data_IF_363352413741
#
_entry.id   IF_363352413741
#
_cell.length_a   1.000
_cell.length_b   1.000
_cell.length_c   1.000
_cell.angle_alpha   90.00
_cell.angle_beta   90.00
_cell.angle_gamma   90.00
#
_symmetry.space_group_name_H-M   'P 1'
#
loop_
_entity.id
_entity.type
_entity.pdbx_description
1 polymer ?
#
# COMPACT_ATOMS: atom_id res chain seq x y z
N UNK A 1 13.19 -19.08 -36.05
CA UNK A 1 14.12 -19.98 -37.00
C UNK A 1 14.37 -21.36 -35.82
N UNK A 2 14.19 -22.61 -36.21
CA UNK A 2 14.51 -23.44 -35.69
C UNK A 2 15.86 -23.37 -34.92
N UNK A 3 16.11 -23.13 -33.57
CA UNK A 3 17.43 -23.08 -33.22
C UNK A 3 17.79 -24.99 -33.14
N UNK A 4 18.83 -25.10 -33.22
CA UNK A 4 19.88 -26.40 -33.66
C UNK A 4 20.13 -27.16 -32.53
N UNK A 5 19.04 -27.56 -31.37
CA UNK A 5 19.12 -27.65 -29.31
C UNK A 5 19.54 -29.52 -30.08
N UNK A 6 20.44 -29.84 -29.44
CA UNK A 6 20.91 -31.43 -29.04
C UNK A 6 21.07 -31.71 -27.58
N UNK A 7 21.17 -32.81 -27.10
CA UNK A 7 21.43 -33.40 -26.32
C UNK A 7 22.28 -34.93 -26.08
N UNK A 8 23.23 -34.61 -25.05
CA UNK A 8 24.76 -36.11 -25.01
C UNK A 8 25.03 -36.04 -23.93
N UNK A 9 24.77 -37.74 -23.31
CA UNK A 9 25.40 -37.94 -22.16
C UNK A 9 26.83 -38.67 -22.97
N UNK A 10 27.93 -37.86 -22.02
CA UNK A 10 29.60 -38.70 -22.28
C UNK A 10 30.02 -38.86 -20.82
N UNK A 11 31.10 -39.65 -20.73
CA UNK A 11 31.92 -39.74 -19.79
C UNK A 11 32.85 -38.70 -19.64
N UNK A 12 33.28 -38.38 -18.94
CA UNK A 12 34.75 -36.56 -18.73
C UNK A 12 35.77 -37.39 -17.87
N UNK A 13 36.48 -37.90 -18.76
CA UNK A 13 38.17 -38.42 -18.38
C UNK A 13 38.59 -37.53 -18.12
N UNK A 14 39.44 -37.16 -16.75
CA UNK A 14 40.29 -36.37 -16.00
C UNK A 14 41.53 -36.78 -16.99
N UNK A 15 42.06 -35.56 -17.12
CA UNK A 15 43.52 -35.42 -18.27
C UNK A 15 44.74 -36.36 -17.46
N UNK A 16 44.15 -37.33 -16.51
CA UNK A 16 45.77 -37.98 -15.88
C UNK A 16 44.81 -39.37 -15.46
N UNK A 17 43.89 -39.81 -16.80
CA UNK A 17 43.07 -41.24 -16.03
C UNK A 17 43.57 -41.97 -16.54
N UNK A 18 43.79 -43.24 -15.80
CA UNK A 18 44.45 -44.66 -15.55
C UNK A 18 43.67 -45.17 -15.54
N UNK A 19 42.94 -45.68 -14.60
CA UNK A 19 41.49 -46.76 -14.46
C UNK A 19 40.34 -46.12 -13.35
N UNK A 20 39.12 -46.99 -13.57
CA UNK A 20 38.44 -46.77 -12.48
C UNK A 20 37.02 -46.24 -13.48
N UNK A 21 35.74 -46.32 -12.46
CA UNK A 21 34.72 -45.34 -12.24
C UNK A 21 35.00 -43.73 -13.38
N UNK A 22 34.44 -43.05 -14.03
CA UNK A 22 34.34 -41.97 -14.53
C UNK A 22 33.24 -41.04 -14.43
N UNK A 23 33.16 -39.71 -13.99
CA UNK A 23 32.05 -39.14 -13.54
C UNK A 23 30.77 -38.89 -15.75
N UNK A 24 29.87 -38.95 -15.22
CA UNK A 24 29.02 -39.01 -16.24
C UNK A 24 28.30 -37.50 -16.31
N UNK A 25 28.75 -36.75 -17.67
CA UNK A 25 27.80 -35.58 -17.71
C UNK A 25 27.04 -35.38 -19.10
N UNK A 26 26.20 -34.35 -19.02
CA UNK A 26 24.76 -33.95 -19.87
C UNK A 26 25.71 -32.44 -20.60
N UNK A 27 26.26 -32.85 -22.09
CA UNK A 27 26.44 -31.67 -22.32
C UNK A 27 24.81 -31.30 -23.40
N UNK A 28 24.72 -29.74 -23.35
CA UNK A 28 23.49 -29.20 -24.50
C UNK A 28 24.33 -28.42 -24.96
N UNK A 29 23.57 -28.44 -26.10
CA UNK A 29 24.58 -27.95 -27.29
C UNK A 29 22.91 -27.17 -27.57
N UNK A 30 23.48 -25.74 -28.01
CA UNK A 30 22.27 -24.70 -29.21
C UNK A 30 23.25 -23.63 -29.61
N UNK A 31 22.93 -24.24 -31.02
CA UNK A 31 23.57 -23.46 -32.06
C UNK A 31 24.99 -23.48 -31.91
N UNK A 32 25.47 -24.18 -32.05
CA UNK A 32 26.59 -24.43 -31.91
C UNK A 32 27.45 -24.28 -30.49
N UNK A 33 26.80 -23.94 -29.14
CA UNK A 33 27.38 -23.20 -28.02
C UNK A 33 27.41 -24.48 -27.46
N UNK A 34 27.59 -24.78 -26.38
CA UNK A 34 28.04 -25.91 -25.35
C UNK A 34 28.10 -25.31 -23.78
N UNK A 35 26.68 -25.95 -23.50
CA UNK A 35 27.10 -26.01 -21.77
C UNK A 35 27.29 -27.63 -21.34
N UNK A 36 27.43 -27.73 -20.05
CA UNK A 36 27.81 -29.33 -19.29
C UNK A 36 26.84 -29.07 -17.98
N UNK A 37 26.79 -29.95 -17.74
CA UNK A 37 26.00 -30.24 -16.52
C UNK A 37 26.52 -31.96 -15.67
N UNK A 38 27.18 -31.86 -14.40
CA UNK A 38 27.42 -33.69 -13.84
C UNK A 38 25.74 -34.18 -13.74
N UNK A 39 26.12 -35.41 -13.78
CA UNK A 39 24.78 -36.53 -13.58
C UNK A 39 24.65 -37.00 -12.25
N UNK A 40 25.73 -36.50 -11.27
CA UNK A 40 25.79 -36.52 -10.04
C UNK A 40 26.49 -38.07 -9.96
N UNK A 41 26.68 -38.91 -11.40
CA UNK A 41 27.17 -40.29 -11.19
C UNK A 41 28.33 -40.60 -12.24
N UNK A 42 28.95 -41.93 -11.24
CA UNK A 42 29.54 -42.53 -12.21
C UNK A 42 30.06 -43.62 -12.79
N UNK A 43 30.58 -43.45 -13.90
CA UNK A 43 30.06 -45.26 -14.77
C UNK A 43 31.85 -45.61 -14.90
N UNK A 44 32.26 -47.08 -15.22
CA UNK A 44 33.19 -47.74 -15.41
C UNK A 44 32.83 -47.87 -17.03
N UNK A 45 33.83 -46.85 -17.94
CA UNK A 45 34.19 -46.56 -19.35
C UNK A 45 33.75 -47.98 -19.91
N UNK A 46 33.87 -48.99 -19.80
CA UNK A 46 33.95 -50.37 -20.75
C UNK A 46 32.40 -50.73 -20.31
N UNK A 47 31.51 -50.53 -19.21
CA UNK A 47 30.09 -50.48 -19.62
C UNK A 47 29.56 -49.38 -20.16
N UNK A 48 30.18 -48.40 -20.76
CA UNK A 48 29.51 -47.38 -21.75
C UNK A 48 29.26 -47.61 -22.89
N UNK A 49 28.23 -47.53 -23.34
CA UNK A 49 28.05 -47.13 -24.83
C UNK A 49 27.45 -45.76 -25.37
N UNK A 50 29.33 -45.55 -25.94
CA UNK A 50 29.28 -43.99 -26.44
C UNK A 50 27.97 -43.34 -27.40
N UNK A 51 27.42 -44.90 -28.41
CA UNK A 51 26.57 -44.76 -29.89
C UNK A 51 25.00 -44.09 -28.60
N UNK A 52 24.50 -45.12 -28.35
CA UNK A 52 23.15 -45.03 -27.10
C UNK A 52 23.58 -43.63 -26.39
N UNK A 53 24.41 -43.81 -25.55
CA UNK A 53 25.16 -42.29 -24.53
C UNK A 53 24.47 -43.57 -23.25
N UNK A 54 24.32 -43.99 -23.22
CA UNK A 54 23.64 -45.08 -21.75
C UNK A 54 24.30 -46.43 -21.30
N UNK A 55 24.57 -47.03 -20.01
CA UNK A 55 25.13 -48.08 -19.57
C UNK A 55 24.76 -49.72 -20.09
N UNK A 56 25.91 -50.31 -20.26
CA UNK A 56 25.62 -51.54 -21.08
C UNK A 56 25.12 -52.86 -19.94
N UNK A 57 24.06 -53.10 -19.96
CA UNK A 57 23.89 -54.58 -18.99
C UNK A 57 22.01 -54.79 -18.63
N UNK A 58 22.22 -55.99 -18.11
CA UNK A 58 20.44 -55.94 -17.52
C UNK A 58 20.33 -56.33 -15.98
N UNK A 59 21.59 -55.80 -15.48
CA UNK A 59 21.30 -55.43 -14.00
C UNK A 59 20.47 -54.64 -13.23
N UNK A 60 20.08 -54.67 -12.47
CA UNK A 60 18.87 -53.35 -11.64
C UNK A 60 19.58 -52.19 -11.44
N UNK A 61 20.62 -52.28 -11.06
CA UNK A 61 21.52 -50.77 -11.24
C UNK A 61 21.99 -49.83 -12.46
N UNK A 62 22.06 -50.82 -13.28
CA UNK A 62 22.01 -50.38 -14.77
C UNK A 62 20.90 -49.70 -15.08
N UNK A 63 19.74 -50.28 -14.42
CA UNK A 63 18.50 -49.97 -15.20
C UNK A 63 18.34 -48.69 -14.78
N UNK A 64 18.11 -48.88 -13.26
CA UNK A 64 18.24 -47.62 -12.41
C UNK A 64 18.77 -46.25 -13.03
N UNK A 65 20.13 -46.57 -13.43
CA UNK A 65 20.63 -45.67 -13.49
C UNK A 65 20.65 -44.96 -15.04
N UNK A 66 20.04 -45.90 -16.52
CA UNK A 66 19.59 -45.60 -17.55
C UNK A 66 18.52 -44.85 -16.84
N UNK A 67 17.87 -44.99 -16.36
CA UNK A 67 16.29 -44.15 -16.20
C UNK A 67 16.41 -42.93 -15.36
N UNK A 68 17.53 -42.53 -14.13
CA UNK A 68 17.91 -41.68 -14.02
C UNK A 68 18.22 -40.99 -15.06
N UNK A 69 19.39 -41.15 -16.09
CA UNK A 69 19.44 -40.17 -17.16
C UNK A 69 18.50 -40.02 -18.13
N UNK A 70 17.28 -41.03 -18.24
CA UNK A 70 16.76 -40.62 -19.12
C UNK A 70 15.12 -39.44 -18.00
N UNK A 71 15.26 -39.26 -17.31
CA UNK A 71 14.79 -38.59 -16.31
C UNK A 71 15.38 -36.89 -16.52
N UNK A 72 16.42 -36.57 -16.14
CA UNK A 72 17.61 -35.76 -16.79
C UNK A 72 17.04 -35.32 -18.10
N UNK A 73 17.36 -35.94 -18.70
CA UNK A 73 17.01 -35.78 -20.35
C UNK A 73 15.78 -35.13 -20.35
N UNK A 74 14.85 -35.45 -20.09
CA UNK A 74 13.45 -35.21 -19.77
C UNK A 74 12.85 -34.04 -19.24
N UNK A 75 14.01 -33.66 -18.01
CA UNK A 75 13.85 -32.51 -17.24
C UNK A 75 14.46 -31.39 -18.66
N UNK A 76 15.25 -31.70 -19.12
CA UNK A 76 16.57 -31.17 -20.08
C UNK A 76 15.63 -30.48 -21.16
N UNK A 77 14.63 -31.30 -21.42
CA UNK A 77 13.65 -31.09 -22.84
C UNK A 77 13.01 -30.16 -21.92
N UNK A 78 12.06 -30.01 -20.94
CA UNK A 78 11.46 -29.46 -20.46
C UNK A 78 11.94 -28.32 -20.01
N UNK A 79 12.82 -27.96 -19.80
CA UNK A 79 13.66 -26.67 -19.78
C UNK A 79 13.48 -25.88 -21.14
N UNK A 80 14.28 -26.52 -22.05
CA UNK A 80 13.88 -26.00 -23.62
C UNK A 80 12.74 -25.68 -23.76
N UNK A 81 11.69 -26.11 -23.68
CA UNK A 81 10.07 -26.12 -24.11
C UNK A 81 9.63 -24.89 -23.45
N UNK A 82 9.84 -24.48 -22.26
CA UNK A 82 9.48 -23.49 -21.39
C UNK A 82 10.16 -22.35 -21.87
N UNK A 83 11.27 -22.21 -22.03
CA UNK A 83 11.54 -21.36 -22.72
C UNK A 83 12.01 -20.73 -23.85
N UNK A 84 11.39 -21.63 -24.75
CA UNK A 84 10.73 -21.67 -26.40
C UNK A 84 9.39 -21.24 -26.66
N UNK A 85 8.69 -20.96 -25.50
CA UNK A 85 7.61 -20.44 -25.18
C UNK A 85 7.61 -19.16 -24.68
N UNK A 86 8.80 -18.48 -24.10
CA UNK A 86 8.68 -17.40 -23.71
C UNK A 86 9.60 -16.14 -24.01
N UNK A 87 11.16 -16.66 -25.11
CA UNK A 87 11.60 -15.72 -25.53
C UNK A 87 12.03 -16.62 -26.82
N UNK A 88 12.27 -15.69 -27.86
CA UNK A 88 12.64 -16.38 -29.33
C UNK A 88 13.80 -16.36 -29.78
N UNK A 89 15.02 -16.46 -28.70
CA UNK A 89 16.10 -16.77 -28.80
C UNK A 89 16.52 -17.08 -27.52
N UNK A 90 17.11 -18.74 -27.40
CA UNK A 90 17.89 -19.17 -26.22
C UNK A 90 19.12 -19.54 -26.27
N UNK A 91 19.96 -19.56 -25.35
CA UNK A 91 21.11 -20.16 -25.71
C UNK A 91 21.50 -21.05 -24.56
N UNK A 92 22.35 -22.31 -24.65
CA UNK A 92 22.47 -23.62 -24.26
C UNK A 92 22.76 -23.26 -22.41
N UNK A 93 23.41 -21.83 -21.94
CA UNK A 93 23.23 -21.25 -20.32
C UNK A 93 21.95 -21.49 -19.88
N UNK A 94 21.06 -20.60 -20.40
CA UNK A 94 19.68 -20.27 -19.86
C UNK A 94 19.08 -21.38 -19.86
N UNK A 95 19.28 -22.72 -20.93
CA UNK A 95 18.40 -24.29 -20.37
C UNK A 95 19.27 -24.83 -19.18
N UNK A 96 21.26 -24.80 -19.33
CA UNK A 96 21.81 -25.29 -18.22
C UNK A 96 21.06 -24.22 -16.59
N UNK A 97 20.86 -23.14 -16.54
CA UNK A 97 20.55 -22.50 -15.68
C UNK A 97 19.13 -22.90 -15.33
N UNK A 98 18.37 -22.61 -15.89
CA UNK A 98 16.58 -22.76 -16.07
C UNK A 98 16.87 -24.17 -14.84
N UNK A 99 17.25 -25.97 -15.93
CA UNK A 99 17.63 -26.79 -14.92
C UNK A 99 18.29 -27.19 -13.67
N UNK A 100 19.33 -25.95 -13.17
CA UNK A 100 19.92 -25.72 -12.12
C UNK A 100 19.36 -25.10 -11.31
N UNK A 101 18.57 -24.34 -11.48
CA UNK A 101 17.98 -23.39 -10.88
C UNK A 101 18.82 -21.83 -10.56
N UNK A 102 20.27 -21.96 -11.30
CA UNK A 102 21.06 -21.07 -10.66
C UNK A 102 20.93 -19.82 -11.62
N UNK A 103 20.22 -19.69 -13.01
CA UNK A 103 19.89 -18.72 -13.58
C UNK A 103 18.81 -17.54 -12.98
N UNK A 104 18.41 -18.08 -11.77
CA UNK A 104 17.36 -16.75 -10.91
C UNK A 104 18.11 -16.43 -10.27
N UNK A 105 18.61 -15.05 -9.87
CA UNK A 105 19.50 -14.56 -9.37
C UNK A 105 18.29 -14.77 -7.89
N UNK A 106 18.94 -15.41 -6.93
CA UNK A 106 17.82 -15.53 -5.50
C UNK A 106 17.70 -13.74 -5.17
N UNK A 107 16.87 -13.26 -5.35
CA UNK A 107 16.34 -12.17 -5.39
C UNK A 107 15.36 -12.20 -4.00
N UNK A 108 16.16 -11.26 -2.82
CA UNK A 108 16.10 -10.96 -2.17
C UNK A 108 14.72 -9.90 -1.25
N UNK A 109 14.11 -10.47 -0.56
CA UNK A 109 12.71 -9.07 -0.28
C UNK A 109 13.53 -8.06 0.18
N UNK A 110 14.35 -7.66 1.14
CA UNK A 110 14.94 -6.87 1.58
C UNK A 110 14.87 -5.62 0.97
N UNK A 111 15.87 -6.30 -0.03
CA UNK A 111 16.14 -5.46 -1.63
C UNK A 111 15.36 -4.94 -2.23
N UNK A 112 14.29 -6.10 -2.93
CA UNK A 112 13.66 -5.69 -3.47
C UNK A 112 12.19 -4.51 -2.24
N UNK A 113 12.02 -4.65 -1.55
CA UNK A 113 11.58 -3.65 -0.59
C UNK A 113 11.94 -2.33 -0.81
N UNK A 114 13.48 -2.31 -0.60
CA UNK A 114 14.05 -1.18 -0.09
C UNK A 114 14.29 -0.43 -2.07
N UNK A 115 14.70 -1.18 -3.01
CA UNK A 115 14.25 -0.36 -4.23
C UNK A 115 12.77 -0.07 -4.68
N UNK A 116 11.79 -0.73 -3.85
CA UNK A 116 10.61 0.10 -4.35
C UNK A 116 10.38 1.43 -3.66
N UNK A 117 10.98 1.19 -2.09
CA UNK A 117 10.51 2.41 -1.35
C UNK A 117 11.64 3.96 -1.96
N UNK A 118 13.07 3.55 -2.61
CA UNK A 118 13.55 4.60 -3.57
C UNK A 118 13.39 5.11 -4.36
N UNK A 119 12.39 4.07 -5.45
CA UNK A 119 11.44 4.73 -6.28
C UNK A 119 10.40 5.52 -5.81
N UNK A 120 9.38 5.20 -4.58
CA UNK A 120 8.50 6.31 -4.05
C UNK A 120 9.29 7.53 -3.84
N UNK A 121 10.73 7.52 -2.83
CA UNK A 121 11.13 8.75 -2.70
C UNK A 121 11.74 9.42 -3.49
N UNK A 122 12.57 9.31 -4.92
CA UNK A 122 12.59 9.82 -5.94
C UNK A 122 11.15 10.76 -6.70
N UNK A 123 9.86 9.96 -6.17
CA UNK A 123 8.87 10.51 -7.05
C UNK A 123 7.85 11.72 -5.46
N UNK A 124 8.50 11.38 -4.62
CA UNK A 124 8.19 12.37 -3.11
C UNK A 124 7.89 13.96 -3.73
N UNK A 125 6.64 14.93 -3.65
CA UNK A 125 6.29 16.41 -4.29
C UNK A 125 6.03 16.37 -5.37
N UNK A 126 5.88 14.90 -6.19
CA UNK A 126 5.48 14.86 -7.95
C UNK A 126 4.36 14.05 -7.80
N UNK A 127 4.25 12.65 -7.80
CA UNK A 127 3.00 11.79 -7.76
C UNK A 127 3.44 10.80 -6.50
N UNK A 128 3.90 11.52 -5.21
CA UNK A 128 4.06 11.00 -3.84
C UNK A 128 3.92 12.08 -2.60
N UNK A 129 2.95 11.86 -2.17
CA UNK A 129 3.18 12.45 -0.91
C UNK A 129 4.08 12.23 -0.03
N UNK A 130 5.07 12.72 1.39
CA UNK A 130 5.96 12.40 2.41
C UNK A 130 5.41 11.24 3.06
N UNK A 131 4.23 11.15 2.91
CA UNK A 131 3.46 10.56 4.40
C UNK A 131 3.18 9.04 3.75
N UNK A 132 3.37 9.17 2.68
CA UNK A 132 3.33 8.07 1.49
C UNK A 132 4.50 7.27 1.67
N UNK A 133 5.49 7.74 1.83
CA UNK A 133 7.04 7.07 1.62
C UNK A 133 6.97 6.61 3.20
N UNK A 134 7.00 7.33 4.34
CA UNK A 134 6.95 7.69 5.41
C UNK A 134 6.00 5.89 6.00
N UNK A 135 5.40 6.09 5.28
CA UNK A 135 4.21 4.46 5.50
C UNK A 135 4.82 3.16 5.23
N UNK A 136 5.51 3.29 3.85
CA UNK A 136 6.43 2.08 3.48
C UNK A 136 7.62 1.68 4.21
N UNK A 137 8.17 2.89 4.58
CA UNK A 137 9.74 3.10 5.27
C UNK A 137 8.92 2.31 6.72
N UNK A 138 8.32 2.48 7.04
CA UNK A 138 7.86 2.05 8.31
C UNK A 138 7.35 0.80 8.57
N UNK A 139 6.14 0.20 7.48
CA UNK A 139 6.01 -1.36 6.70
C UNK A 139 7.41 -1.93 6.43
N UNK A 140 8.37 -1.35 6.22
CA UNK A 140 10.36 -1.77 5.73
C UNK A 140 10.58 -2.46 6.74
N UNK A 141 10.74 -1.45 8.11
CA UNK A 141 10.98 -1.33 9.60
C UNK A 141 10.49 -2.74 10.03
N UNK A 142 9.53 -2.98 10.12
CA UNK A 142 8.69 -3.90 10.39
C UNK A 142 8.61 -5.34 9.95
N UNK A 143 8.76 -5.22 8.66
CA UNK A 143 9.38 -6.96 8.07
C UNK A 143 10.61 -6.92 8.16
N UNK A 144 11.71 -5.90 8.30
CA UNK A 144 13.06 -6.51 8.33
C UNK A 144 13.16 -6.92 10.06
N UNK A 145 12.38 -6.02 11.00
CA UNK A 145 12.04 -6.53 12.08
C UNK A 145 11.67 -7.56 12.91
N UNK A 146 10.52 -8.63 11.81
CA UNK A 146 9.55 -9.61 11.53
C UNK A 146 10.58 -10.91 11.47
N UNK A 147 11.54 -10.55 10.26
CA UNK A 147 12.36 -11.45 9.57
C UNK A 147 13.57 -11.87 10.53
N UNK A 148 14.18 -11.09 11.82
CA UNK A 148 15.15 -11.44 12.66
C UNK A 148 14.38 -11.99 13.77
N UNK A 149 12.82 -11.64 14.06
CA UNK A 149 12.41 -12.22 15.00
C UNK A 149 12.16 -13.61 14.80
N UNK A 150 11.18 -13.88 13.65
CA UNK A 150 11.09 -15.26 13.66
C UNK A 150 11.84 -16.23 12.79
N UNK A 151 12.45 -15.49 11.81
CA UNK A 151 13.67 -16.28 11.22
C UNK A 151 15.48 -16.43 11.80
N UNK A 152 15.36 -15.52 12.36
CA UNK A 152 16.60 -15.18 12.82
C UNK A 152 17.91 -13.85 11.85
N UNK A 153 17.09 -14.17 10.79
CA UNK A 153 17.36 -13.46 9.44
C UNK A 153 17.50 -12.06 9.17
N UNK A 154 18.14 -11.49 8.36
CA UNK A 154 18.07 -10.30 8.16
C UNK A 154 17.37 -9.63 6.74
N UNK A 155 17.14 -10.60 5.65
CA UNK A 155 16.49 -10.84 4.41
C UNK A 155 16.31 -12.38 4.23
N UNK A 156 15.45 -12.67 3.30
CA UNK A 156 15.23 -13.93 2.95
C UNK A 156 14.74 -13.72 1.41
N UNK A 157 14.93 -15.01 0.60
CA UNK A 157 14.54 -15.50 -0.63
C UNK A 157 12.83 -15.41 -0.56
N UNK A 158 12.72 -14.07 -1.92
CA UNK A 158 11.31 -14.07 -2.25
C UNK A 158 10.55 -14.90 -2.67
N UNK A 159 11.09 -16.43 -3.12
CA UNK A 159 10.60 -17.86 -3.24
C UNK A 159 10.07 -18.51 -1.85
N UNK A 160 10.87 -18.15 -0.72
CA UNK A 160 10.35 -18.67 0.36
C UNK A 160 8.95 -17.87 1.43
N UNK A 161 8.76 -16.98 0.66
CA UNK A 161 7.38 -16.29 1.20
C UNK A 161 6.18 -17.21 0.44
N UNK A 162 5.58 -17.60 1.38
CA UNK A 162 4.52 -18.65 1.51
C UNK A 162 3.03 -18.30 1.94
N UNK A 163 1.93 -18.57 2.32
CA UNK A 163 1.01 -18.50 3.57
C UNK A 163 1.11 -18.06 4.67
N UNK A 164 2.30 -19.67 5.43
CA UNK A 164 2.08 -19.26 6.65
C UNK A 164 3.31 -17.87 7.07
N UNK A 165 4.19 -17.73 5.99
CA UNK A 165 4.84 -16.60 6.21
C UNK A 165 3.52 -14.90 6.57
N UNK A 166 2.49 -15.08 5.70
CA UNK A 166 1.68 -14.18 5.82
C UNK A 166 0.88 -13.90 6.72
N UNK A 167 0.49 -14.87 7.13
CA UNK A 167 0.04 -15.16 8.94
C UNK A 167 0.31 -15.03 9.73
N UNK A 168 2.04 -15.29 9.67
CA UNK A 168 3.11 -15.14 11.19
C UNK A 168 3.15 -13.48 11.25
N UNK A 169 3.27 -13.11 10.00
CA UNK A 169 3.66 -11.71 10.03
C UNK A 169 2.42 -10.55 10.37
N UNK A 170 1.23 -11.05 10.07
CA UNK A 170 0.03 -10.73 10.76
C UNK A 170 0.08 -10.73 12.16
N UNK A 171 0.07 -12.11 12.28
CA UNK A 171 0.25 -12.38 14.10
C UNK A 171 1.43 -11.54 14.84
N UNK A 172 2.57 -11.39 14.47
CA UNK A 172 3.45 -10.45 14.20
C UNK A 172 3.34 -9.21 14.87
N UNK A 173 2.66 -8.35 13.76
CA UNK A 173 2.16 -7.07 14.22
C UNK A 173 1.39 -7.08 15.14
N UNK A 174 0.71 -7.68 14.92
CA UNK A 174 -0.44 -7.47 16.17
C UNK A 174 0.07 -7.97 17.92
N UNK A 175 0.85 -8.75 17.64
CA UNK A 175 1.16 -9.47 19.16
C UNK A 175 2.77 -8.52 19.74
N UNK A 176 3.25 -8.33 19.15
CA UNK A 176 5.03 -8.15 19.00
C UNK A 176 4.77 -6.40 18.98
N UNK A 177 4.25 -6.30 17.96
CA UNK A 177 4.29 -4.87 17.71
C UNK A 177 3.18 -4.15 18.04
N UNK A 178 2.25 -4.91 19.06
CA UNK A 178 1.22 -4.07 19.16
C UNK A 178 -0.07 -2.98 18.78
N UNK A 179 0.34 -4.03 17.13
CA UNK A 179 -0.78 -2.83 16.16
C UNK A 179 -2.06 -3.58 16.05
N UNK A 180 -2.92 -2.13 16.45
CA UNK A 180 -4.42 -2.14 16.32
C UNK A 180 -4.38 -2.95 14.72
N UNK A 181 -5.85 -3.30 15.09
CA UNK A 181 -6.66 -3.98 13.97
C UNK A 181 -6.32 -3.29 12.26
N UNK A 182 -6.27 -2.46 12.09
CA UNK A 182 -6.46 -1.50 11.25
C UNK A 182 -5.09 -1.20 10.68
N UNK A 183 -4.30 -0.76 11.31
CA UNK A 183 -2.96 -0.84 11.50
C UNK A 183 -2.21 -1.77 10.90
N UNK A 184 -2.18 -3.08 11.47
CA UNK A 184 -1.75 -3.97 10.85
C UNK A 184 -2.20 -4.48 9.63
N UNK A 185 -3.58 -4.43 9.56
CA UNK A 185 -4.10 -4.84 8.14
C UNK A 185 -3.55 -3.60 7.28
N UNK A 186 -2.71 -2.28 7.12
CA UNK A 186 -2.46 -1.44 6.93
C UNK A 186 -0.78 -1.70 6.42
N UNK A 187 -0.19 -2.35 7.26
CA UNK A 187 0.98 -2.94 6.95
C UNK A 187 0.65 -3.96 6.01
N UNK A 188 0.21 -5.18 6.63
CA UNK A 188 -0.02 -5.92 5.59
C UNK A 188 -0.36 -5.90 4.44
N UNK A 189 -1.36 -5.00 3.90
CA UNK A 189 -1.47 -4.44 2.42
C UNK A 189 -0.16 -3.57 1.78
N UNK A 190 0.21 -2.83 2.45
CA UNK A 190 2.08 -2.43 2.02
C UNK A 190 3.14 -3.06 1.40
N UNK A 191 3.07 -4.20 2.27
CA UNK A 191 3.21 -5.86 2.31
C UNK A 191 3.30 -6.52 0.91
N UNK A 192 1.90 -6.74 0.82
CA UNK A 192 1.03 -7.31 -0.36
C UNK A 192 1.59 -6.54 -1.59
N UNK A 193 1.62 -5.01 -1.43
CA UNK A 193 2.34 -4.29 -2.88
C UNK A 193 3.61 -5.09 -3.18
N UNK A 194 4.53 -5.24 -2.56
CA UNK A 194 5.29 -5.82 -2.69
C UNK A 194 5.38 -7.32 -3.53
N UNK A 195 4.82 -8.04 -2.95
CA UNK A 195 4.77 -9.48 -3.72
C UNK A 195 4.49 -8.97 -4.75
N UNK A 196 3.09 -8.34 -5.05
CA UNK A 196 2.36 -8.05 -6.69
C UNK A 196 3.06 -7.76 -7.43
N UNK A 197 4.34 -6.56 -6.83
CA UNK A 197 5.90 -6.27 -7.87
C UNK A 197 6.56 -7.88 -8.06
N UNK A 198 6.78 -8.34 -7.38
CA UNK A 198 7.77 -9.78 -7.70
C UNK A 198 6.42 -10.37 -8.84
N UNK A 199 5.03 -10.63 -8.09
CA UNK A 199 4.44 -11.48 -9.09
C UNK A 199 4.30 -11.22 -10.24
N UNK A 200 3.91 -9.78 -10.51
CA UNK A 200 4.47 -9.11 -11.93
C UNK A 200 5.32 -9.16 -13.04
N UNK A 201 6.30 -9.41 -12.51
CA UNK A 201 7.81 -9.51 -12.85
C UNK A 201 8.62 -11.04 -13.04
N UNK A 202 7.49 -12.37 -12.58
CA UNK A 202 7.38 -13.27 -12.65
C UNK A 202 8.58 -14.03 -11.76
N UNK A 203 8.75 -13.31 -10.59
CA UNK A 203 9.66 -13.91 -9.61
C UNK A 203 9.48 -14.51 -8.72
N UNK A 204 8.05 -14.74 -8.74
CA UNK A 204 7.31 -15.38 -7.44
C UNK A 204 6.27 -15.99 -8.72
N UNK A 205 5.67 -17.33 -8.60
CA UNK A 205 4.21 -18.06 -9.65
C UNK A 205 3.21 -18.54 -8.06
N UNK A 206 3.25 -18.70 -7.32
CA UNK A 206 2.09 -18.80 -6.46
C UNK A 206 1.87 -17.53 -5.44
N UNK A 207 0.31 -17.28 -5.48
CA UNK A 207 0.43 -15.59 -4.45
C UNK A 207 0.21 -16.06 -3.22
N UNK A 208 0.97 -16.35 -1.90
CA UNK A 208 0.97 -16.37 -0.84
C UNK A 208 0.13 -15.98 -0.40
N UNK A 209 -1.01 -14.48 -0.62
CA UNK A 209 -2.35 -13.64 -0.07
C UNK A 209 -3.13 -14.49 -0.78
N UNK A 210 -3.53 -15.30 -1.43
CA UNK A 210 -4.55 -16.07 -2.10
C UNK A 210 -6.10 -16.14 -0.92
N UNK A 211 -5.13 -17.02 0.10
CA UNK A 211 -6.34 -17.44 1.29
C UNK A 211 -6.08 -16.05 1.96
N UNK A 212 -5.45 -15.14 2.38
CA UNK A 212 -5.46 -14.33 3.43
C UNK A 212 -6.64 -13.43 3.02
N UNK A 213 -7.23 -13.08 4.67
CA UNK A 213 -8.81 -12.32 4.86
C UNK A 213 -8.26 -11.08 5.79
N UNK A 214 -7.57 -9.98 5.61
CA UNK A 214 -7.18 -9.00 6.42
C UNK A 214 -8.69 -8.29 6.47
N UNK A 215 -9.29 -7.79 7.31
CA UNK A 215 -10.73 -7.17 7.15
C UNK A 215 -10.34 -6.16 8.34
N UNK A 216 -10.93 -4.84 7.08
CA UNK A 216 -10.87 -3.55 8.24
C UNK A 216 -11.89 -3.70 8.71
N UNK A 217 -11.66 -3.13 10.45
CA UNK A 217 -13.10 -2.74 10.89
C UNK A 217 -13.81 -1.04 10.95
N UNK A 218 -14.50 -1.34 11.08
CA UNK A 218 -15.13 0.13 10.54
C UNK A 218 -14.95 0.69 11.72
N UNK A 219 -14.46 2.11 12.11
CA UNK A 219 -14.65 2.80 12.93
C UNK A 219 -15.00 4.01 12.80
N UNK A 220 -16.56 4.08 14.15
CA UNK A 220 -17.18 5.14 14.66
C UNK A 220 -16.92 6.48 14.30
N UNK A 221 -16.93 7.01 13.55
CA UNK A 221 -16.37 8.71 13.41
C UNK A 221 -17.26 9.43 14.53
N UNK A 222 -16.42 10.14 15.55
CA UNK A 222 -16.91 11.27 16.39
C UNK A 222 -17.28 12.65 15.61
N UNK A 223 -18.48 13.22 15.46
CA UNK A 223 -18.74 14.59 15.63
C UNK A 223 -18.83 15.17 16.31
N UNK A 224 -19.24 16.71 16.76
CA UNK A 224 -20.18 17.39 17.37
C UNK A 224 -21.42 17.62 17.35
N UNK A 225 -21.67 17.68 18.70
CA UNK A 225 -23.16 18.33 18.71
C UNK A 225 -23.57 19.66 18.61
N UNK A 226 -24.72 20.20 18.22
CA UNK A 226 -24.54 21.31 17.77
C UNK A 226 -24.34 22.28 19.58
N UNK A 227 -25.35 21.65 20.08
CA UNK A 227 -24.89 22.13 21.52
C UNK A 227 -23.25 22.50 22.09
N UNK A 228 -22.30 21.46 21.65
CA UNK A 228 -21.13 20.87 21.82
C UNK A 228 -20.53 22.35 21.11
N UNK A 229 -20.80 22.80 19.71
CA UNK A 229 -20.31 23.56 19.23
C UNK A 229 -20.40 25.17 19.81
N UNK A 230 -21.89 25.58 19.57
CA UNK A 230 -22.44 26.66 20.91
C UNK A 230 -21.58 27.01 22.18
N UNK A 231 -21.10 25.49 22.58
CA UNK A 231 -20.15 25.63 24.08
C UNK A 231 -18.88 26.28 24.06
N UNK A 232 -18.13 25.51 22.45
CA UNK A 232 -17.13 26.00 22.07
C UNK A 232 -16.84 27.22 21.69
N UNK A 233 -18.43 27.80 20.75
CA UNK A 233 -18.32 29.56 20.47
C UNK A 233 -18.45 30.46 21.31
N UNK A 234 -19.55 30.18 22.49
CA UNK A 234 -19.47 30.94 23.61
C UNK A 234 -18.14 31.18 24.32
N UNK A 235 -17.57 29.92 24.60
CA UNK A 235 -16.62 29.88 25.30
C UNK A 235 -15.57 31.13 25.24
N UNK A 236 -14.98 32.17 26.26
CA UNK A 236 -13.82 32.95 25.86
C UNK A 236 -12.98 32.23 26.97
N UNK A 237 -11.90 32.60 26.24
CA UNK A 237 -10.50 31.79 26.99
C UNK A 237 -9.68 33.00 27.53
N UNK A 238 -8.48 32.65 28.14
CA UNK A 238 -7.99 33.66 28.96
C UNK A 238 -6.83 33.86 27.91
N UNK A 239 -6.29 33.51 27.08
CA UNK A 239 -5.57 33.18 25.88
C UNK A 239 -5.30 33.28 24.62
N UNK A 240 -4.92 34.60 23.41
CA UNK A 240 -5.22 34.27 22.55
C UNK A 240 -4.55 33.17 21.35
N UNK A 241 -3.78 32.27 22.36
CA UNK A 241 -3.14 31.10 21.65
C UNK A 241 -4.53 29.72 21.51
N UNK A 242 -5.37 29.87 22.73
CA UNK A 242 -6.61 29.52 22.65
C UNK A 242 -7.86 29.38 21.94
N UNK A 243 -8.14 31.06 22.07
CA UNK A 243 -8.92 31.35 20.85
C UNK A 243 -8.62 31.47 19.40
N UNK A 244 -7.45 31.73 18.71
CA UNK A 244 -7.16 31.17 17.64
C UNK A 244 -7.18 29.91 17.55
N UNK A 245 -6.67 28.90 17.80
CA UNK A 245 -7.07 27.62 17.77
C UNK A 245 -8.80 26.89 17.70
N UNK A 246 -9.23 27.99 18.79
CA UNK A 246 -10.96 27.76 18.62
C UNK A 246 -11.81 28.18 17.66
N UNK A 247 -11.19 29.38 16.96
CA UNK A 247 -11.89 30.19 15.67
C UNK A 247 -11.74 29.07 14.17
N UNK A 248 -10.21 28.70 14.37
CA UNK A 248 -9.89 27.82 13.03
C UNK A 248 -10.66 26.82 12.98
N UNK A 249 -10.81 25.90 14.19
CA UNK A 249 -11.47 24.78 14.40
C UNK A 249 -12.98 24.92 14.00
N UNK A 250 -13.39 26.12 15.04
CA UNK A 250 -15.18 26.18 14.21
C UNK A 250 -14.90 26.89 13.06
N UNK A 251 -14.37 27.54 12.24
CA UNK A 251 -14.31 27.99 10.55
C UNK A 251 -14.02 26.28 9.87
N UNK A 252 -13.36 25.47 10.12
CA UNK A 252 -13.46 24.20 10.05
C UNK A 252 -14.42 23.43 9.95
N UNK A 253 -15.53 23.54 11.41
CA UNK A 253 -16.60 23.51 11.75
C UNK A 253 -17.45 23.73 10.25
N UNK A 254 -17.62 25.33 10.28
CA UNK A 254 -18.65 25.49 8.92
C UNK A 254 -18.13 25.53 7.63
N UNK A 255 -17.20 25.13 6.90
CA UNK A 255 -16.65 25.19 6.11
C UNK A 255 -16.12 23.86 5.40
N UNK A 256 -16.04 23.02 6.47
CA UNK A 256 -15.56 21.62 6.13
C UNK A 256 -14.17 21.18 5.50
N UNK A 257 -13.42 21.91 5.25
CA UNK A 257 -12.13 21.82 5.01
C UNK A 257 -10.99 21.53 5.71
N UNK A 258 -10.34 20.69 5.41
CA UNK A 258 -9.22 19.79 6.31
C UNK A 258 -8.19 20.66 6.90
N UNK A 259 -7.62 20.53 7.51
CA UNK A 259 -6.07 21.33 8.39
C UNK A 259 -5.63 21.91 6.79
N UNK A 260 -4.94 20.74 6.23
CA UNK A 260 -3.79 21.33 5.27
C UNK A 260 -4.44 22.13 4.34
N UNK A 261 -6.02 22.17 4.01
CA UNK A 261 -6.57 22.88 3.11
C UNK A 261 -6.88 24.65 3.81
N UNK A 262 -7.61 24.71 4.98
CA UNK A 262 -7.36 25.89 5.46
C UNK A 262 -5.62 26.10 5.81
N UNK A 263 -4.52 25.80 6.15
CA UNK A 263 -3.18 26.00 6.39
C UNK A 263 -2.56 26.77 4.90
N UNK A 264 -3.37 26.46 4.07
CA UNK A 264 -2.79 26.96 2.53
C UNK A 264 -3.79 28.13 1.85
N UNK A 265 -4.45 28.21 2.52
CA UNK A 265 -5.57 28.92 2.11
C UNK A 265 -5.38 30.32 2.04
N UNK A 266 -5.45 30.76 0.67
CA UNK A 266 -5.28 32.52 0.91
C UNK A 266 -6.30 33.50 0.64
N UNK A 267 -5.88 34.44 0.73
CA UNK A 267 -7.14 35.62 0.71
C UNK A 267 -8.10 35.84 -0.44
N UNK A 268 -7.58 35.59 -1.49
CA UNK A 268 -8.02 35.74 -2.72
C UNK A 268 -8.66 34.17 -3.01
N UNK A 269 -8.70 33.16 -2.27
CA UNK A 269 -9.60 32.18 -2.96
C UNK A 269 -10.89 32.17 -1.87
N UNK A 270 -10.92 33.40 -1.36
CA UNK A 270 -12.13 34.08 -0.67
C UNK A 270 -13.13 34.98 -1.67
N UNK A 271 -14.18 34.49 -2.68
CA UNK A 271 -14.77 35.58 -3.25
C UNK A 271 -15.77 35.45 -3.62
N UNK A 272 -16.54 36.36 -4.61
CA UNK A 272 -18.10 36.52 -4.67
C UNK A 272 -18.29 35.36 -5.42
N UNK A 273 -19.75 34.49 -5.31
CA UNK A 273 -19.95 33.39 -5.99
C UNK A 273 -20.91 33.63 -7.02
N UNK A 274 -21.83 32.83 -7.40
CA UNK A 274 -23.07 32.89 -8.31
C UNK A 274 -24.41 33.53 -7.64
N UNK A 275 -24.47 33.56 -6.41
CA UNK A 275 -25.06 34.17 -5.81
C UNK A 275 -25.34 35.49 -4.80
N UNK A 276 -24.15 36.30 -5.18
CA UNK A 276 -23.49 37.36 -4.59
C UNK A 276 -22.96 37.05 -3.44
N UNK A 277 -22.81 36.14 -2.42
CA UNK A 277 -22.41 35.90 -1.32
C UNK A 277 -20.67 35.28 -1.24
N UNK A 278 -20.28 35.50 -0.36
CA UNK A 278 -19.15 34.90 -0.25
C UNK A 278 -18.50 33.25 -0.30
N UNK A 279 -17.86 32.65 -1.23
CA UNK A 279 -17.54 31.53 -1.16
C UNK A 279 -16.48 30.97 -1.28
N UNK A 280 -15.70 30.13 -0.68
CA UNK A 280 -14.10 29.42 -1.04
C UNK A 280 -13.98 28.77 -1.99
N UNK A 281 -13.38 28.78 -3.11
CA UNK A 281 -12.79 28.06 -4.25
C UNK A 281 -11.06 27.77 -4.37
N UNK A 282 -11.10 26.45 -3.95
CA UNK A 282 -9.73 25.81 -3.56
C UNK A 282 -9.89 25.02 -3.69
N UNK A 283 -8.55 23.98 -4.12
CA UNK A 283 -8.01 22.53 -4.87
C UNK A 283 -7.54 21.65 -3.18
N UNK A 284 -8.78 20.57 -2.66
CA UNK A 284 -7.89 19.92 -1.99
C UNK A 284 -6.66 19.59 -2.24
N UNK A 285 -5.76 19.61 -0.82
CA UNK A 285 -3.96 19.48 -1.03
C UNK A 285 -4.01 17.71 -1.50
N UNK A 286 -5.27 16.76 -0.64
CA UNK A 286 -4.76 15.03 -1.05
C UNK A 286 -5.25 14.73 -2.42
N UNK A 287 -6.12 15.25 -2.69
CA UNK A 287 -6.84 14.70 -4.04
C UNK A 287 -6.71 15.53 -5.33
N UNK A 288 -6.33 16.79 -4.95
CA UNK A 288 -6.36 17.97 -5.96
C UNK A 288 -7.78 17.71 -6.65
N UNK A 289 -8.44 17.45 -5.91
CA UNK A 289 -10.53 17.95 -6.33
C UNK A 289 -10.64 19.05 -6.16
N UNK A 290 -11.45 20.02 -7.20
CA UNK A 290 -11.80 21.13 -6.57
C UNK A 290 -13.05 21.19 -5.36
N UNK A 291 -13.00 22.07 -4.39
CA UNK A 291 -13.66 22.09 -3.21
C UNK A 291 -14.04 23.62 -3.70
N UNK A 292 -15.43 23.72 -3.71
CA UNK A 292 -16.37 25.21 -3.81
C UNK A 292 -17.52 25.26 -2.79
N UNK A 293 -16.82 26.09 -1.59
CA UNK A 293 -17.61 26.07 -0.61
C UNK A 293 -18.40 27.45 -0.19
N UNK A 294 -19.99 27.60 -0.14
CA UNK A 294 -20.45 28.54 0.05
C UNK A 294 -20.35 29.29 1.60
N UNK A 295 -19.85 30.41 2.13
CA UNK A 295 -19.61 30.69 3.30
C UNK A 295 -21.07 30.95 4.51
N UNK A 296 -20.99 29.97 5.38
CA UNK A 296 -22.11 30.78 5.98
C UNK A 296 -22.00 31.85 7.17
N UNK A 297 -22.62 32.38 7.84
CA UNK A 297 -22.50 33.38 8.23
C UNK A 297 -21.50 33.85 9.39
N UNK A 298 -21.44 32.82 10.19
CA UNK A 298 -20.29 32.37 11.09
C UNK A 298 -18.93 32.08 10.95
N UNK A 299 -19.14 31.44 9.58
CA UNK A 299 -17.61 31.65 9.07
C UNK A 299 -17.24 32.78 8.54
N UNK A 300 -18.24 33.64 7.94
CA UNK A 300 -17.51 34.87 7.72
C UNK A 300 -17.46 35.90 9.03
N UNK A 301 -18.09 35.93 9.93
CA UNK A 301 -17.68 36.27 10.86
C UNK A 301 -16.16 36.32 11.52
N UNK A 302 -15.50 35.10 11.22
CA UNK A 302 -14.14 34.28 11.55
C UNK A 302 -13.63 34.87 10.76
N UNK A 303 -13.68 35.22 9.39
CA UNK A 303 -13.04 35.83 8.73
C UNK A 303 -12.51 37.33 8.95
N UNK A 304 -13.64 38.41 8.97
CA UNK A 304 -13.72 39.13 9.30
C UNK A 304 -12.71 39.77 10.54
N UNK A 305 -13.17 39.04 11.73
CA UNK A 305 -12.12 38.97 13.03
C UNK A 305 -10.70 39.15 12.64
N UNK A 306 -10.07 38.45 11.35
CA UNK A 306 -9.26 38.66 12.00
C UNK A 306 -8.72 39.53 10.32
N UNK A 307 -9.27 40.19 9.47
CA UNK A 307 -9.46 40.80 8.59
C UNK A 307 -7.70 41.97 8.73
N UNK A 308 -8.14 42.77 9.65
CA UNK A 308 -6.95 43.45 10.85
C UNK A 308 -5.90 43.02 10.71
N UNK A 309 -5.88 41.23 11.08
CA UNK A 309 -4.70 40.98 12.24
C UNK A 309 -3.50 41.23 11.24
N UNK A 310 -2.10 41.41 11.89
CA UNK A 310 -1.31 41.93 11.35
C UNK A 310 -0.09 40.29 10.32
N UNK A 311 -0.09 39.07 11.27
CA UNK A 311 0.10 38.16 10.87
C UNK A 311 -0.62 37.54 9.59
N UNK A 312 -2.09 37.89 8.96
CA UNK A 312 -2.74 37.81 8.31
C UNK A 312 -2.71 38.25 6.87
N UNK A 313 -2.60 39.84 7.58
CA UNK A 313 -2.29 40.41 6.71
C UNK A 313 -0.53 40.07 5.51
N UNK A 314 -0.14 40.21 6.73
CA UNK A 314 1.57 39.93 6.12
C UNK A 314 1.79 38.21 5.43
N UNK A 315 1.12 37.60 5.56
CA UNK A 315 0.98 36.47 4.73
C UNK A 315 -0.38 36.15 3.24
N UNK A 316 -1.45 37.14 3.69
CA UNK A 316 -2.23 36.87 2.73
C UNK A 316 -3.04 35.74 3.28
N UNK A 317 -3.47 35.77 4.79
CA UNK A 317 -4.46 34.54 4.64
C UNK A 317 -5.02 34.74 5.59
N UNK A 318 -6.47 34.31 5.41
CA UNK A 318 -7.83 34.94 6.39
C UNK A 318 -7.58 34.24 7.62
N UNK A 319 -7.33 34.01 8.39
CA UNK A 319 -7.07 32.88 9.38
C UNK A 319 -5.63 32.64 10.22
N UNK A 320 -4.99 32.80 11.38
CA UNK A 320 -3.80 32.33 11.98
C UNK A 320 -3.57 31.06 12.29
N UNK A 321 -3.12 30.49 10.97
CA UNK A 321 -3.70 28.92 11.54
C UNK A 321 -2.32 28.06 12.08
N UNK A 322 -2.26 27.53 13.31
CA UNK A 322 -0.74 26.90 13.87
C UNK A 322 -0.21 25.70 13.05
N UNK A 323 0.77 25.50 13.72
CA UNK A 323 1.33 23.88 13.32
C UNK A 323 0.03 22.88 13.90
N UNK A 324 -0.40 21.83 12.84
CA UNK A 324 -1.29 20.92 12.92
C UNK A 324 -0.81 19.95 14.30
N UNK A 325 0.52 19.99 15.08
CA UNK A 325 0.23 19.39 16.00
C UNK A 325 -0.02 20.25 17.54
N UNK A 326 0.56 21.75 17.34
CA UNK A 326 -0.45 22.39 18.29
C UNK A 326 -1.76 22.84 18.20
N UNK A 327 -2.13 22.72 17.79
CA UNK A 327 -3.63 22.91 16.59
C UNK A 327 -4.33 21.85 17.60
N UNK A 328 -3.67 20.53 17.10
CA UNK A 328 -4.58 18.90 18.15
C UNK A 328 -3.78 19.34 19.59
N UNK A 329 -3.11 20.05 20.20
CA UNK A 329 -2.70 19.77 21.46
C UNK A 329 -3.94 20.80 22.58
N UNK A 330 -3.92 21.67 21.47
CA UNK A 330 -4.63 22.93 22.33
C UNK A 330 -6.23 22.27 22.09
N UNK A 331 -6.79 21.61 21.20
CA UNK A 331 -7.95 21.00 20.78
C UNK A 331 -8.80 20.49 22.05
N UNK A 332 -7.35 19.37 22.61
CA UNK A 332 -7.53 18.60 23.64
C UNK A 332 -7.89 19.47 25.20
N UNK A 333 -7.38 20.43 25.14
CA UNK A 333 -7.13 21.58 26.16
C UNK A 333 -8.23 22.70 26.26
N UNK A 334 -9.25 22.72 24.71
CA UNK A 334 -10.22 23.49 24.80
C UNK A 334 -11.47 22.47 24.81
N UNK A 335 -11.54 21.37 24.85
CA UNK A 335 -12.33 19.93 24.88
C UNK A 335 -12.10 20.18 26.53
N UNK A 336 -11.72 19.62 27.43
CA UNK A 336 -11.70 19.88 28.69
C UNK A 336 -12.11 20.91 29.33
N UNK A 337 -11.49 22.22 29.12
CA UNK A 337 -11.89 23.33 29.52
C UNK A 337 -13.94 24.11 29.14
N UNK A 338 -14.27 22.99 28.05
CA UNK A 338 -15.34 23.59 27.75
C UNK A 338 -16.44 21.83 27.95
N UNK A 339 -16.11 20.77 29.06
CA UNK A 339 -16.86 19.87 29.34
C UNK A 339 -17.17 18.81 28.29
N UNK A 340 -16.28 18.85 27.20
CA UNK A 340 -16.79 17.90 26.37
C UNK A 340 -15.56 16.82 25.98
N UNK A 341 -16.17 15.61 26.47
CA UNK A 341 -16.26 14.34 26.68
C UNK A 341 -15.48 13.35 25.24
N UNK A 342 -14.88 14.26 24.31
CA UNK A 342 -14.67 13.72 22.95
C UNK A 342 -13.18 14.05 22.89
N UNK A 343 -12.08 13.33 22.46
CA UNK A 343 -11.09 13.69 21.84
C UNK A 343 -11.13 14.31 20.71
N UNK A 344 -11.17 15.92 21.16
CA UNK A 344 -11.07 17.11 19.86
C UNK A 344 -10.00 16.50 18.88
N UNK A 345 -9.97 16.33 17.49
CA UNK A 345 -8.39 16.51 16.96
C UNK A 345 -9.44 17.81 15.25
N UNK A 346 -8.12 17.99 14.53
CA UNK A 346 -8.87 19.43 13.34
C UNK A 346 -9.25 18.12 12.59
N UNK A 347 -9.15 17.23 11.77
CA UNK A 347 -10.61 16.18 11.40
C UNK A 347 -11.59 15.79 12.06
N UNK A 348 -12.35 16.26 13.29
CA UNK A 348 -13.49 16.44 13.89
C UNK A 348 -14.47 17.69 13.29
N UNK A 349 -13.60 18.39 12.89
CA UNK A 349 -14.27 19.70 12.52
C UNK A 349 -15.18 19.06 10.93
N UNK A 350 -14.22 18.68 10.33
CA UNK A 350 -14.95 18.16 8.83
C UNK A 350 -16.30 17.27 9.20
N UNK A 351 -15.88 16.49 10.09
CA UNK A 351 -17.10 15.07 10.25
C UNK A 351 -18.16 15.98 10.79
N UNK A 352 -18.18 16.91 11.37
CA UNK A 352 -18.84 17.95 12.44
C UNK A 352 -19.81 18.89 11.40
N UNK A 353 -19.11 19.42 10.56
CA UNK A 353 -19.23 19.75 9.14
C UNK A 353 -20.73 18.59 8.42
N UNK A 354 -20.03 18.16 8.07
CA UNK A 354 -20.42 17.02 7.21
C UNK A 354 -22.04 16.17 7.55
N UNK A 355 -21.64 16.28 9.24
CA UNK A 355 -22.94 15.46 10.25
C UNK A 355 -23.95 16.82 10.42
N UNK A 356 -23.12 17.46 11.19
CA UNK A 356 -24.42 17.72 12.03
C UNK A 356 -24.52 19.58 11.80
N UNK A 357 -23.59 19.98 10.59
CA UNK A 357 -23.82 21.48 9.95
C UNK A 357 -24.59 20.90 8.64
N UNK A 358 -24.07 19.78 7.87
CA UNK A 358 -24.42 19.99 6.81
C UNK A 358 -26.16 18.66 6.77
N UNK A 359 -25.85 17.94 6.75
CA UNK A 359 -26.75 16.26 6.29
C UNK A 359 -27.77 16.24 7.51
N UNK A 360 -27.66 16.84 8.75
CA UNK A 360 -28.62 16.88 9.44
C UNK A 360 -29.82 18.30 9.05
N UNK A 361 -29.46 18.92 8.93
CA UNK A 361 -30.07 20.26 8.43
C UNK A 361 -30.91 20.14 7.01
N UNK A 362 -30.76 18.61 6.47
CA UNK A 362 -31.09 18.52 5.21
C UNK A 362 -30.70 18.89 3.38
N UNK A 363 -28.90 19.03 3.90
CA UNK A 363 -28.39 19.19 2.68
C UNK A 363 -28.30 17.64 2.15
N UNK A 364 -28.09 17.90 0.98
CA UNK A 364 -27.99 16.59 0.02
C UNK A 364 -26.64 16.24 -0.31
N UNK A 365 -26.52 14.64 0.43
CA UNK A 365 -25.50 14.05 0.11
C UNK A 365 -24.26 14.54 -0.64
N UNK A 366 -24.79 14.27 -2.42
CA UNK A 366 -23.95 14.85 -3.23
C UNK A 366 -23.41 16.17 -2.98
N UNK A 367 -24.63 17.26 -2.39
CA UNK A 367 -23.63 18.73 -2.44
C UNK A 367 -22.58 18.99 -1.37
N UNK A 368 -22.88 18.04 -0.48
CA UNK A 368 -22.00 17.92 0.60
C UNK A 368 -20.49 17.37 0.27
N UNK A 369 -20.87 15.95 -0.18
CA UNK A 369 -19.26 15.63 -1.38
C UNK A 369 -18.70 16.76 -1.88
N UNK A 370 -19.44 17.19 -3.12
CA UNK A 370 -18.92 17.93 -3.42
C UNK A 370 -18.51 19.51 -3.13
N UNK A 371 -18.97 19.67 -1.61
CA UNK A 371 -18.05 20.57 -0.91
C UNK A 371 -16.88 20.17 -0.17
N UNK A 372 -16.90 19.05 -0.09
CA UNK A 372 -15.89 18.19 0.88
C UNK A 372 -14.67 17.80 -0.58
N UNK A 373 -14.65 18.36 -1.37
CA UNK A 373 -14.15 17.71 -2.94
C UNK A 373 -13.58 15.85 -2.37
N UNK A 374 -14.64 15.41 -2.27
CA UNK A 374 -14.23 14.08 -2.72
C UNK A 374 -14.52 13.62 -3.53
N UNK A 375 -13.67 12.52 -4.44
CA UNK A 375 -13.53 12.10 -5.71
C UNK A 375 -14.71 11.14 -5.84
N UNK A 376 -15.46 10.18 -4.99
CA UNK A 376 -16.56 9.24 -4.44
C UNK A 376 -17.10 9.47 -3.77
N UNK A 377 -18.85 9.79 -4.07
CA UNK A 377 -19.49 9.67 -2.76
C UNK A 377 -20.06 8.72 -1.73
N UNK A 378 -19.01 7.11 -2.09
CA UNK A 378 -18.92 6.25 -1.29
C UNK A 378 -17.46 6.92 0.00
N UNK A 379 -16.94 8.22 -0.05
CA UNK A 379 -16.19 8.54 1.01
C UNK A 379 -17.30 9.50 1.88
N UNK A 380 -18.16 9.89 1.06
CA UNK A 380 -19.21 10.68 1.62
C UNK A 380 -20.24 10.00 2.61
N UNK A 381 -20.68 9.24 2.06
CA UNK A 381 -21.77 7.36 2.81
C UNK A 381 -21.33 7.71 4.14
N UNK A 382 -19.99 7.56 4.67
CA UNK A 382 -19.51 7.41 6.34
C UNK A 382 -20.12 8.45 7.12
N UNK A 383 -20.00 9.37 6.66
CA UNK A 383 -20.62 10.62 7.37
C UNK A 383 -22.29 10.50 7.56
N UNK A 384 -23.10 9.79 6.13
CA UNK A 384 -24.49 9.64 6.46
C UNK A 384 -24.57 8.15 7.14
N UNK A 385 -24.45 8.04 8.41
CA UNK A 385 -25.10 7.67 9.78
C UNK A 385 -26.65 7.97 9.25
N UNK A 386 -27.41 7.65 8.96
CA UNK A 386 -28.69 8.36 9.31
C UNK A 386 -29.19 8.40 10.75
N UNK A 387 -28.78 9.86 11.32
CA UNK A 387 -29.01 9.96 12.90
C UNK A 387 -30.66 9.74 12.92
N UNK A 388 -31.04 8.91 13.65
CA UNK A 388 -32.61 8.37 14.06
C UNK A 388 -33.60 9.61 14.40
N UNK A 389 -33.54 10.81 14.47
CA UNK A 389 -33.39 12.07 14.26
C UNK A 389 -34.19 12.62 13.22
N UNK A 390 -32.98 12.08 12.16
CA UNK A 390 -33.48 12.67 10.74
C UNK A 390 -33.97 11.63 10.02
N UNK A 391 -34.48 10.36 10.12
CA UNK A 391 -35.41 9.98 9.74
C UNK A 391 -36.95 9.89 10.94
N UNK A 392 -36.73 10.33 11.63
CA UNK A 392 -37.69 11.10 12.15
C UNK A 392 -38.34 12.48 11.33
N UNK A 393 -37.70 13.08 11.35
CA UNK A 393 -38.44 14.40 10.66
C UNK A 393 -38.35 14.11 9.08
N UNK A 394 -37.82 13.28 8.62
CA UNK A 394 -38.03 13.17 6.86
C UNK A 394 -39.72 12.31 7.12
N UNK A 395 -39.65 11.48 8.03
CA UNK A 395 -41.13 10.61 8.26
C UNK A 395 -42.25 11.55 8.61
N UNK A 396 -41.81 12.30 9.50
CA UNK A 396 -43.10 13.25 9.75
C UNK A 396 -43.29 13.90 8.82
N UNK A 397 -42.28 15.10 8.00
CA UNK A 397 -42.56 15.38 6.73
C UNK A 397 -43.36 14.89 5.62
N UNK A 398 -43.22 13.88 5.67
CA UNK A 398 -43.86 12.92 4.78
C UNK A 398 -45.37 12.39 5.05
N UNK A 399 -45.56 12.01 6.26
CA UNK A 399 -46.64 11.74 7.11
C UNK A 399 -47.71 13.30 6.41
N UNK A 400 -47.25 14.59 6.86
CA UNK A 400 -48.12 15.55 6.20
C UNK A 400 -48.06 15.84 5.08
N UNK A 401 -47.67 15.08 4.35
CA UNK A 401 -47.84 15.26 3.04
C UNK A 401 -48.72 14.73 2.32
N UNK A 402 -49.26 13.21 3.04
CA UNK A 402 -49.70 12.59 2.67
C UNK A 402 -51.08 12.19 3.68
N UNK A 403 -51.32 13.01 4.47
CA UNK A 403 -52.60 13.61 5.07
C UNK A 403 -53.36 14.72 4.69
N UNK A 404 -53.03 15.06 3.30
CA UNK A 404 -53.47 16.35 2.80
C UNK A 404 -53.95 15.64 1.55
#
# INVERSE_FOLDING_TARGET
MNSNFSLLFYLKKPKNYTAGPVPIYLRITVDGKRAEISAGRECDPLRWNSKASRLIGTKEEVKSLNALLDNLQSKVYDAHRRLSEQRETITALDIKDVFTGSGEKNRMLMETFSDHNRKIAALVGKEFAKGTLQRYETSFRHTREFLRYRYGVSDIDIKKIDHCFIEDYDFYLRTVCNCLNNSAVKYVKNFKKIIRICMANGWIVMNPFSNYKGRVKTVDRICLTAEEIQRITEKKFATDRLEHVRDVFLFCCYTGLAYADVKKLKACDVSKGIDGELWIFTYRQKTETRSAVPLLPAAVELIEKYANDPVCLSRNIPLPVPSNQKMNDYLKEIAAVCGINKMLTSHIARHTFATTITLTNGVPIETVSKMLGHSSLKQTQHYAKIIDSKVSSDMLTLREKLSR
#
